data_IF_060902151418
#
_entry.id   IF_060902151418
#
_cell.length_a   1.000
_cell.length_b   1.000
_cell.length_c   1.000
_cell.angle_alpha   90.00
_cell.angle_beta   90.00
_cell.angle_gamma   90.00
#
_symmetry.space_group_name_H-M   'P 1'
#
loop_
_entity.id
_entity.type
_entity.pdbx_description
1 polymer ?
#
# COMPACT_ATOMS: atom_id res chain seq x y z
N UNK A 1 10.80 28.75 3.36
CA UNK A 1 10.36 27.20 3.60
C UNK A 1 9.56 26.23 2.73
N UNK A 2 8.82 27.36 2.10
CA UNK A 2 8.28 26.81 0.50
C UNK A 2 8.63 26.76 -0.54
N UNK A 3 9.98 27.52 -0.98
CA UNK A 3 10.95 27.38 -2.06
C UNK A 3 11.60 26.04 -1.89
N UNK A 4 11.96 25.68 -0.82
CA UNK A 4 12.85 24.06 -0.84
C UNK A 4 11.96 23.11 -1.04
N UNK A 5 11.22 23.24 -0.34
CA UNK A 5 9.69 22.31 -0.20
C UNK A 5 9.25 21.97 -2.24
N UNK A 6 9.34 22.83 -2.29
CA UNK A 6 8.41 23.22 -3.89
C UNK A 6 10.30 22.17 -4.99
N UNK A 7 11.30 22.69 -4.53
CA UNK A 7 12.61 22.37 -5.26
C UNK A 7 12.68 21.02 -5.18
N UNK A 8 11.91 20.14 -4.02
CA UNK A 8 12.39 18.69 -3.63
C UNK A 8 11.00 18.19 -4.04
N UNK A 9 9.92 18.20 -4.06
CA UNK A 9 8.79 17.80 -5.56
C UNK A 9 9.17 17.62 -6.58
N UNK A 10 9.70 18.85 -6.81
CA UNK A 10 10.33 18.94 -8.48
C UNK A 10 11.25 18.05 -8.89
N UNK A 11 12.19 17.36 -8.11
CA UNK A 11 13.10 16.23 -8.61
C UNK A 11 12.82 14.75 -8.87
N UNK A 12 12.68 14.56 -9.86
CA UNK A 12 12.38 13.57 -10.60
C UNK A 12 11.91 12.37 -10.23
N UNK A 13 12.97 11.87 -9.21
CA UNK A 13 12.57 10.47 -8.04
C UNK A 13 11.71 10.75 -7.07
N UNK A 14 11.60 11.95 -6.88
CA UNK A 14 10.23 12.75 -6.10
C UNK A 14 8.85 11.72 -7.23
N UNK A 15 9.20 12.78 -8.41
CA UNK A 15 8.02 12.84 -9.21
C UNK A 15 7.46 11.58 -9.46
N UNK A 16 8.35 10.70 -9.90
CA UNK A 16 7.87 9.04 -10.10
C UNK A 16 7.65 8.06 -9.07
N UNK A 17 8.02 8.85 -7.82
CA UNK A 17 7.55 8.17 -6.60
C UNK A 17 5.89 8.67 -6.41
N UNK A 18 5.69 9.91 -6.72
CA UNK A 18 4.41 10.72 -6.44
C UNK A 18 3.28 9.31 -7.17
N UNK A 19 3.84 9.52 -8.61
CA UNK A 19 3.22 8.37 -9.77
C UNK A 19 2.79 7.43 -9.31
N UNK A 20 3.96 6.38 -8.70
CA UNK A 20 3.54 5.42 -8.64
C UNK A 20 2.72 4.72 -6.85
N UNK A 21 2.98 6.31 -5.96
CA UNK A 21 2.28 6.18 -5.12
C UNK A 21 0.53 6.08 -5.10
N UNK A 22 0.47 7.42 -6.07
CA UNK A 22 -0.89 7.62 -6.86
C UNK A 22 -1.47 5.69 -7.23
N UNK A 23 -1.18 5.28 -7.84
CA UNK A 23 -1.68 3.88 -8.14
C UNK A 23 -1.96 3.45 -7.39
N UNK A 24 -0.86 3.08 -6.45
CA UNK A 24 -1.11 2.52 -4.94
C UNK A 24 -2.11 2.73 -4.12
N UNK A 25 -2.27 4.26 -3.92
CA UNK A 25 -3.44 4.83 -3.27
C UNK A 25 -5.08 4.38 -4.35
N UNK A 26 -5.13 4.79 -5.25
CA UNK A 26 -6.05 4.42 -6.38
C UNK A 26 -6.45 2.82 -6.75
N UNK A 27 -5.96 1.90 -5.98
CA UNK A 27 -6.64 0.87 -5.69
C UNK A 27 -7.18 0.80 -4.71
N UNK A 28 -7.56 1.90 -3.88
CA UNK A 28 -8.65 1.90 -3.05
C UNK A 28 -10.41 1.44 -3.58
N UNK A 29 -9.79 2.11 -4.98
CA UNK A 29 -11.08 2.01 -5.88
C UNK A 29 -11.93 0.45 -6.11
N UNK A 30 -10.78 -0.66 -5.42
CA UNK A 30 -11.46 -2.12 -5.10
C UNK A 30 -12.17 -1.99 -4.67
N UNK A 31 -12.14 -1.25 -3.49
CA UNK A 31 -12.89 -1.46 -2.32
C UNK A 31 -14.48 -0.85 -2.72
N UNK A 32 -14.54 0.20 -3.42
CA UNK A 32 -15.63 0.94 -3.70
C UNK A 32 -16.06 -0.33 -4.59
N UNK A 33 -15.68 -1.20 -5.53
CA UNK A 33 -16.03 -2.12 -6.16
C UNK A 33 -16.93 -3.39 -5.30
N UNK A 34 -16.17 -3.86 -4.31
CA UNK A 34 -16.66 -4.93 -2.88
C UNK A 34 -17.71 -4.23 -2.60
N UNK A 35 -18.04 -2.86 -2.05
CA UNK A 35 -18.93 -2.44 -1.57
C UNK A 35 -20.43 -2.79 -2.54
N UNK A 36 -20.26 -2.37 -3.77
CA UNK A 36 -21.49 -3.10 -4.96
C UNK A 36 -21.71 -4.08 -5.04
N UNK A 37 -20.82 -4.89 -5.29
CA UNK A 37 -21.01 -6.61 -5.48
C UNK A 37 -20.08 -7.28 -5.00
N UNK A 38 -19.59 -8.39 -4.05
CA UNK A 38 -18.72 -9.15 -4.13
C UNK A 38 -17.63 -9.86 -5.00
N UNK A 39 -18.46 -10.10 -6.05
CA UNK A 39 -18.17 -10.87 -7.67
C UNK A 39 -17.66 -9.54 -8.25
N UNK A 40 -18.31 -8.17 -8.16
CA UNK A 40 -17.75 -7.04 -9.38
C UNK A 40 -16.43 -6.52 -8.91
N UNK A 41 -16.30 -6.53 -7.47
CA UNK A 41 -14.79 -6.15 -6.69
C UNK A 41 -13.94 -7.45 -6.83
N UNK A 42 -13.96 -8.68 -6.90
CA UNK A 42 -13.28 -10.14 -7.09
C UNK A 42 -12.66 -9.95 -9.14
N UNK A 43 -13.36 -9.90 -9.45
CA UNK A 43 -13.44 -9.83 -11.06
C UNK A 43 -12.47 -8.47 -11.30
N UNK A 44 -13.03 -7.34 -11.20
CA UNK A 44 -12.03 -5.85 -11.28
C UNK A 44 -10.84 -6.14 -10.74
N UNK A 45 -10.55 -6.79 -9.17
CA UNK A 45 -9.30 -6.98 -8.50
C UNK A 45 -8.30 -8.04 -9.43
N UNK A 46 -8.96 -8.97 -9.60
CA UNK A 46 -8.23 -9.66 -10.43
C UNK A 46 -8.31 -9.32 -12.30
N UNK A 47 -8.54 -8.60 -12.71
CA UNK A 47 -9.07 -7.60 -14.24
C UNK A 47 -7.42 -6.50 -13.95
N UNK A 48 -7.55 -5.64 -12.69
CA UNK A 48 -5.93 -4.87 -12.32
C UNK A 48 -4.88 -5.71 -12.50
N UNK A 49 -4.84 -6.55 -11.88
CA UNK A 49 -3.28 -8.09 -11.65
C UNK A 49 -3.14 -7.99 -12.62
N UNK A 50 -3.94 -8.63 -13.78
CA UNK A 50 -4.00 -9.07 -15.19
C UNK A 50 -3.56 -8.37 -16.02
N UNK A 51 -4.40 -6.96 -15.88
CA UNK A 51 -3.60 -5.85 -16.67
C UNK A 51 -2.18 -5.11 -16.36
N UNK A 52 -2.01 -5.30 -14.95
CA UNK A 52 -0.54 -5.19 -14.49
C UNK A 52 0.38 -5.93 -15.10
N UNK A 53 0.18 -7.56 -14.90
CA UNK A 53 1.28 -8.36 -15.81
C UNK A 53 1.11 -8.19 -16.90
N UNK A 54 0.39 -8.05 -17.62
CA UNK A 54 0.39 -8.02 -19.30
C UNK A 54 1.19 -6.22 -19.63
N UNK A 55 1.33 -5.57 -18.78
CA UNK A 55 2.37 -4.67 -19.19
C UNK A 55 3.41 -5.01 -18.94
N UNK A 56 3.80 -5.47 -17.59
CA UNK A 56 5.13 -5.77 -17.63
C UNK A 56 5.50 -6.60 -18.49
N UNK A 57 4.88 -7.69 -19.01
CA UNK A 57 5.06 -8.31 -19.89
C UNK A 57 5.35 -7.68 -21.68
N UNK A 58 5.06 -6.51 -21.90
CA UNK A 58 4.78 -6.05 -22.90
C UNK A 58 6.13 -4.75 -22.79
N UNK A 59 6.31 -4.64 -21.65
CA UNK A 59 7.59 -4.14 -20.85
C UNK A 59 8.78 -4.52 -21.39
N UNK A 60 9.11 -5.54 -21.02
CA UNK A 60 10.37 -6.94 -21.15
C UNK A 60 10.44 -7.13 -22.09
N UNK A 61 9.15 -7.67 -23.42
CA UNK A 61 9.42 -7.70 -24.92
C UNK A 61 9.52 -6.94 -25.54
N UNK A 62 10.11 -5.37 -25.02
CA UNK A 62 10.31 -4.09 -25.59
C UNK A 62 8.92 -4.23 -26.92
N UNK A 63 7.49 -4.80 -26.53
CA UNK A 63 6.79 -3.63 -27.90
C UNK A 63 5.83 -3.17 -27.22
N UNK A 64 6.74 -1.96 -28.21
CA UNK A 64 5.65 -0.95 -28.54
C UNK A 64 4.33 -0.55 -28.23
N UNK A 65 3.58 -0.93 -26.77
CA UNK A 65 2.51 -0.17 -27.26
C UNK A 65 2.33 1.53 -26.74
N UNK A 66 1.83 2.21 -27.50
CA UNK A 66 2.20 3.97 -27.20
C UNK A 66 1.69 4.23 -25.56
N UNK A 67 0.83 3.16 -25.01
CA UNK A 67 -0.41 3.43 -23.58
C UNK A 67 0.43 2.88 -22.49
N UNK A 68 1.48 1.70 -22.82
CA UNK A 68 2.49 1.23 -21.89
C UNK A 68 3.65 1.81 -21.45
N UNK A 69 4.01 2.55 -22.29
CA UNK A 69 5.51 3.26 -22.61
C UNK A 69 5.73 3.83 -20.62
N UNK A 70 4.49 5.02 -20.94
CA UNK A 70 4.91 6.20 -19.92
C UNK A 70 4.85 5.56 -18.22
N UNK A 71 3.98 4.26 -18.36
CA UNK A 71 4.12 3.49 -16.95
C UNK A 71 5.30 2.34 -16.99
N UNK A 72 5.46 2.25 -17.73
CA UNK A 72 6.90 1.56 -17.71
C UNK A 72 8.05 2.43 -17.75
N UNK A 73 8.16 3.39 -18.07
CA UNK A 73 8.80 4.30 -17.44
C UNK A 73 9.03 4.83 -15.98
N UNK A 74 7.89 5.14 -15.71
CA UNK A 74 7.49 5.55 -14.34
C UNK A 74 8.12 4.28 -13.19
N UNK A 75 7.54 2.86 -13.79
CA UNK A 75 8.26 1.39 -13.14
C UNK A 75 9.37 1.46 -13.28
N UNK A 76 9.82 1.46 -14.27
CA UNK A 76 11.84 1.13 -14.57
C UNK A 76 12.38 2.86 -13.61
N UNK A 77 12.07 3.77 -13.64
CA UNK A 77 12.72 5.13 -12.99
C UNK A 77 12.77 4.56 -11.58
N UNK A 78 11.28 4.86 -11.52
CA UNK A 78 10.95 4.63 -9.26
C UNK A 78 11.17 3.45 -8.97
N UNK A 79 11.55 2.30 -9.38
CA UNK A 79 11.73 0.96 -8.60
C UNK A 79 13.32 0.45 -9.13
N UNK A 80 14.02 0.99 -10.02
CA UNK A 80 15.42 0.75 -10.33
C UNK A 80 15.54 -0.67 -10.57
N UNK A 81 14.75 -0.75 -11.30
CA UNK A 81 14.34 -2.17 -11.62
C UNK A 81 15.18 -2.26 -12.96
N UNK A 82 16.11 -3.84 -13.46
CA UNK A 82 16.54 -4.14 -14.72
C UNK A 82 15.43 -4.09 -15.39
N UNK A 83 15.94 -3.82 -16.90
CA UNK A 83 14.53 -3.95 -17.83
C UNK A 83 14.05 -5.18 -18.32
N UNK A 84 14.68 -6.28 -17.96
CA UNK A 84 14.42 -7.43 -18.33
C UNK A 84 13.77 -8.16 -16.75
N UNK A 85 13.73 -7.57 -15.81
CA UNK A 85 12.64 -8.42 -14.15
C UNK A 85 11.38 -7.75 -14.16
N UNK A 86 10.76 -8.76 -14.00
CA UNK A 86 9.34 -8.31 -13.62
C UNK A 86 9.28 -7.67 -12.41
N UNK A 87 8.16 -6.17 -12.00
CA UNK A 87 8.46 -5.77 -10.66
C UNK A 87 6.32 -6.25 -9.84
N UNK A 88 7.17 -7.11 -8.98
CA UNK A 88 5.80 -8.23 -7.64
C UNK A 88 5.27 -7.21 -6.96
N UNK A 89 5.69 -5.82 -6.34
CA UNK A 89 5.32 -5.17 -5.53
C UNK A 89 3.86 -4.89 -5.84
N UNK A 90 3.41 -4.39 -6.91
CA UNK A 90 2.06 -4.07 -7.22
C UNK A 90 0.89 -5.21 -7.24
N UNK A 91 1.61 -6.46 -8.05
CA UNK A 91 0.98 -7.59 -7.96
C UNK A 91 0.44 -8.42 -6.33
N UNK A 92 1.78 -8.23 -5.23
CA UNK A 92 1.63 -8.36 -3.94
C UNK A 92 0.39 -7.50 -3.69
N UNK A 93 0.30 -6.16 -3.52
CA UNK A 93 -0.61 -4.97 -3.28
C UNK A 93 -1.96 -5.86 -3.91
N UNK A 94 -2.10 -5.97 -4.74
CA UNK A 94 -3.45 -6.38 -4.94
C UNK A 94 -4.09 -8.02 -4.88
N UNK A 95 -3.14 -8.94 -4.54
CA UNK A 95 -3.20 -10.05 -4.08
C UNK A 95 -3.33 -10.10 -2.35
N UNK A 96 -3.08 -8.68 -1.52
CA UNK A 96 -2.89 -9.09 -0.19
C UNK A 96 -4.08 -8.27 -0.16
N UNK A 97 -4.34 -7.04 -0.78
CA UNK A 97 -6.27 -7.23 -1.12
C UNK A 97 -7.15 -8.03 -0.97
N UNK A 98 -6.88 -8.79 -1.85
CA UNK A 98 -7.61 -9.89 -2.32
C UNK A 98 -8.09 -10.50 -1.39
N UNK A 99 -6.69 -11.36 -0.97
CA UNK A 99 -6.50 -12.32 0.42
C UNK A 99 -7.38 -11.56 1.53
N UNK A 100 -6.55 -10.24 2.05
CA UNK A 100 -7.27 -9.74 3.35
C UNK A 100 -9.53 -9.69 3.69
N UNK A 101 -9.12 -9.42 1.97
CA UNK A 101 -11.37 -9.02 1.51
C UNK A 101 -11.65 -10.39 1.86
N UNK A 102 -10.93 -11.49 1.05
CA UNK A 102 -11.60 -12.61 1.49
C UNK A 102 -11.80 -13.78 2.53
N UNK A 103 -10.66 -13.33 3.15
CA UNK A 103 -10.51 -14.38 4.26
C UNK A 103 -11.24 -13.67 6.17
N UNK A 104 -10.93 -12.64 5.90
CA UNK A 104 -11.67 -11.54 6.76
C UNK A 104 -12.59 -10.80 6.88
N UNK A 105 -13.79 -10.89 7.87
CA UNK A 105 -14.56 -10.52 7.94
C UNK A 105 -14.92 -9.51 7.93
N UNK A 106 -15.90 -8.29 7.50
CA UNK A 106 -16.09 -6.78 7.64
C UNK A 106 -16.36 -6.57 9.14
N UNK A 107 -15.87 -5.42 9.77
CA UNK A 107 -15.53 -4.47 8.42
C UNK A 107 -13.63 -4.26 8.93
N UNK A 108 -12.84 -5.92 9.71
CA UNK A 108 -11.49 -6.00 9.65
C UNK A 108 -11.02 -6.37 8.57
N UNK A 109 -11.57 -6.36 7.34
CA UNK A 109 -11.03 -6.62 6.13
C UNK A 109 -10.24 -4.83 5.75
N UNK A 110 -11.58 -4.18 5.68
CA UNK A 110 -11.30 -2.41 5.21
C UNK A 110 -9.81 -2.08 6.12
N UNK A 111 -9.59 -2.09 7.57
CA UNK A 111 -8.98 -1.52 8.32
C UNK A 111 -7.47 -2.03 7.85
N UNK A 112 -7.56 -3.53 7.43
CA UNK A 112 -6.02 -3.84 6.81
C UNK A 112 -5.55 -3.18 5.34
N UNK A 113 -6.48 -3.07 4.76
CA UNK A 113 -6.68 -2.69 3.48
C UNK A 113 -6.37 -1.22 3.14
N UNK A 114 -7.61 -0.23 4.33
CA UNK A 114 -7.30 1.24 4.23
C UNK A 114 -5.05 1.30 5.17
N UNK A 115 -4.97 0.66 5.64
CA UNK A 115 -3.82 0.68 6.19
C UNK A 115 -2.80 0.34 5.09
N UNK A 116 -2.87 -0.52 4.03
CA UNK A 116 -1.68 -0.57 2.97
C UNK A 116 -1.96 0.78 1.80
N UNK A 117 -3.30 0.72 1.48
CA UNK A 117 -3.30 1.49 0.54
C UNK A 117 -3.14 3.67 0.98
N UNK A 118 -3.73 3.79 2.38
CA UNK A 118 -3.15 5.04 2.89
C UNK A 118 -1.95 5.11 3.63
N UNK A 119 -1.82 4.08 4.37
CA UNK A 119 -0.67 3.88 5.27
C UNK A 119 0.92 4.00 4.05
N UNK A 120 1.10 2.62 3.82
CA UNK A 120 1.97 2.87 2.74
C UNK A 120 2.41 3.58 1.72
N UNK A 121 0.98 3.94 1.04
CA UNK A 121 0.83 4.79 -0.02
C UNK A 121 1.48 5.98 0.19
N UNK A 122 1.43 6.72 1.59
CA UNK A 122 1.85 7.93 2.34
C UNK A 122 2.91 8.29 2.76
N UNK A 123 3.39 6.73 3.39
CA UNK A 123 4.08 6.71 4.09
C UNK A 123 5.78 6.92 3.18
N UNK A 124 5.90 6.61 1.89
CA UNK A 124 7.06 6.87 1.34
C UNK A 124 7.44 8.41 0.67
N UNK A 125 6.37 9.04 0.58
CA UNK A 125 5.69 10.23 0.07
C UNK A 125 6.45 11.06 1.55
N UNK A 126 6.28 10.62 2.46
CA UNK A 126 6.42 11.70 3.99
C UNK A 126 7.59 11.40 4.31
N UNK A 127 8.27 10.25 3.89
CA UNK A 127 9.52 9.65 3.94
C UNK A 127 10.97 10.56 3.08
N UNK A 128 10.28 10.95 1.88
CA UNK A 128 10.98 12.39 1.14
C UNK A 128 10.57 13.42 1.23
N UNK A 129 9.54 13.75 2.05
CA UNK A 129 9.15 15.46 2.10
C UNK A 129 9.65 15.75 3.37
N UNK A 130 9.42 14.79 4.68
CA UNK A 130 9.55 15.71 5.91
C UNK A 130 11.10 14.57 6.47
N UNK A 131 11.82 15.69 6.82
CA UNK A 131 13.33 15.39 7.45
C UNK A 131 12.98 14.56 8.62
N UNK A 132 13.49 13.20 8.26
CA UNK A 132 13.71 12.34 9.43
C UNK A 132 14.88 11.68 9.56
N UNK A 133 15.10 10.66 10.68
CA UNK A 133 15.73 9.71 10.95
C UNK A 133 15.52 8.29 10.40
N UNK A 134 16.56 7.36 9.73
CA UNK A 134 15.83 6.10 8.97
C UNK A 134 16.32 5.43 10.11
N UNK A 135 15.20 4.34 9.77
CA UNK A 135 15.15 3.17 10.18
C UNK A 135 15.73 2.12 9.48
N UNK A 136 14.92 0.57 9.99
CA UNK A 136 15.46 -0.44 9.26
C UNK A 136 14.99 -0.20 7.73
N UNK A 137 15.72 -0.89 6.82
CA UNK A 137 15.15 -1.07 5.75
C UNK A 137 15.37 0.27 4.66
N UNK A 138 15.41 1.24 4.99
CA UNK A 138 15.84 2.64 4.98
C UNK A 138 14.07 3.54 4.82
N UNK A 139 13.64 2.96 5.56
CA UNK A 139 12.01 3.34 6.53
C UNK A 139 12.29 4.21 6.78
N UNK A 140 11.86 5.40 6.98
CA UNK A 140 11.53 6.56 7.96
C UNK A 140 10.70 6.88 9.13
N UNK A 141 11.09 7.29 9.88
CA UNK A 141 10.32 7.47 11.20
C UNK A 141 9.18 8.82 10.85
N UNK A 142 9.20 9.33 10.05
CA UNK A 142 7.88 9.83 9.30
C UNK A 142 7.46 9.48 8.35
N UNK A 143 7.87 8.13 7.65
CA UNK A 143 7.01 7.15 6.91
C UNK A 143 6.25 6.31 7.75
N UNK A 144 7.27 5.93 8.39
CA UNK A 144 6.13 4.65 9.82
C UNK A 144 5.27 5.35 10.60
N UNK A 145 5.52 6.55 10.51
CA UNK A 145 4.27 7.78 11.33
C UNK A 145 2.87 7.30 11.01
N UNK A 146 3.10 7.38 9.45
CA UNK A 146 1.98 7.75 8.24
C UNK A 146 1.53 6.07 8.29
N UNK A 147 1.74 5.06 8.48
CA UNK A 147 1.39 3.61 8.61
C UNK A 147 0.69 3.63 10.05
N UNK A 148 1.29 4.17 11.16
CA UNK A 148 0.91 3.77 12.18
C UNK A 148 -0.30 5.16 12.03
N UNK A 149 -0.58 6.16 12.28
CA UNK A 149 -1.87 6.88 12.15
C UNK A 149 -2.67 6.43 10.61
N UNK A 150 -2.71 5.78 9.63
CA UNK A 150 -3.51 5.55 9.06
C UNK A 150 -3.94 4.26 9.27
N UNK A 151 -3.36 3.30 9.94
CA UNK A 151 -3.75 2.31 10.83
C UNK A 151 -4.85 2.46 11.98
N UNK A 152 -4.31 3.12 12.99
CA UNK A 152 -4.91 3.94 14.04
C UNK A 152 -6.26 4.31 13.40
N UNK A 153 -6.24 5.27 13.12
CA UNK A 153 -7.34 5.89 12.40
C UNK A 153 -8.80 5.33 11.51
N UNK A 154 -8.23 4.21 11.01
CA UNK A 154 -9.21 2.99 10.52
C UNK A 154 -9.91 2.64 11.17
N UNK A 155 -8.80 1.71 12.42
CA UNK A 155 -9.32 0.80 13.27
C UNK A 155 -10.15 1.49 14.17
N UNK A 156 -10.24 2.79 15.01
CA UNK A 156 -10.75 3.94 15.56
C UNK A 156 -11.95 4.33 14.54
N UNK A 157 -12.28 4.22 13.42
CA UNK A 157 -13.31 4.66 12.95
C UNK A 157 -13.91 3.82 12.66
N UNK A 158 -13.82 2.55 13.21
CA UNK A 158 -15.06 1.27 12.81
C UNK A 158 -15.18 0.49 14.92
N UNK A 159 -14.37 1.07 15.32
CA UNK A 159 -13.92 0.39 16.71
C UNK A 159 -13.29 1.93 17.57
N UNK A 160 -13.89 2.65 18.27
CA UNK A 160 -13.46 3.56 19.10
C UNK A 160 -13.16 2.90 20.13
N UNK A 161 -11.73 2.04 20.36
CA UNK A 161 -11.15 0.90 21.14
C UNK A 161 -9.71 1.76 21.07
N UNK A 162 -9.33 3.48 21.96
CA UNK A 162 -8.47 3.35 22.34
C UNK A 162 -7.01 2.59 22.57
N UNK A 163 -7.21 1.75 23.29
CA UNK A 163 -5.72 0.65 23.64
C UNK A 163 -5.59 0.10 22.48
N UNK A 164 -6.62 -1.07 21.48
CA UNK A 164 -6.26 -1.62 20.75
C UNK A 164 -5.93 -1.09 19.26
N UNK A 165 -6.63 0.43 19.23
CA UNK A 165 -5.87 1.00 18.32
C UNK A 165 -4.84 1.58 18.21
N UNK A 166 -3.80 1.86 19.28
CA UNK A 166 -2.40 1.97 20.10
C UNK A 166 -1.83 0.56 19.60
N UNK A 167 -2.06 -0.49 19.90
CA UNK A 167 -1.87 -1.73 19.47
C UNK A 167 -1.39 -1.84 17.95
N UNK A 168 -2.70 -1.61 17.58
CA UNK A 168 -2.94 -1.86 15.79
C UNK A 168 -2.04 -1.07 15.22
N UNK A 169 -1.57 -0.07 15.66
CA UNK A 169 -0.89 1.05 14.90
C UNK A 169 0.21 0.97 15.14
N UNK A 170 1.16 0.12 16.13
CA UNK A 170 2.26 -0.34 16.94
C UNK A 170 2.97 -1.58 15.59
N UNK A 171 1.92 -2.41 15.55
CA UNK A 171 2.49 -3.34 14.96
C UNK A 171 1.96 -3.19 13.33
N UNK A 172 1.17 -2.42 12.84
CA UNK A 172 1.32 -2.44 11.13
C UNK A 172 2.57 -1.77 11.00
N UNK A 173 3.51 -0.48 12.24
CA UNK A 173 4.86 -0.29 11.74
C UNK A 173 5.87 -1.12 12.09
N UNK A 174 5.42 -2.80 12.91
CA UNK A 174 6.53 -3.38 13.00
C UNK A 174 6.83 -4.22 11.18
N UNK A 175 5.53 -4.68 10.75
CA UNK A 175 5.39 -4.78 9.72
C UNK A 175 5.58 -4.65 8.26
N UNK A 176 5.59 -2.93 8.41
CA UNK A 176 6.29 -2.42 7.37
C UNK A 176 7.67 -2.18 7.67
N UNK A 177 8.28 -2.43 8.93
CA UNK A 177 10.09 -2.28 9.39
C UNK A 177 10.49 -3.28 8.82
N UNK A 178 9.79 -4.71 9.22
CA UNK A 178 10.53 -6.15 8.98
C UNK A 178 10.46 -6.45 7.54
N UNK A 179 9.66 -5.51 6.58
CA UNK A 179 9.71 -6.05 5.21
C UNK A 179 11.09 -6.42 4.57
N UNK A 180 12.03 -7.27 4.26
CA UNK A 180 12.98 -7.12 3.45
C UNK A 180 13.52 -6.81 2.19
N UNK A 181 12.09 -7.26 1.45
CA UNK A 181 11.84 -7.60 -0.08
C UNK A 181 10.59 -6.59 -0.35
N UNK A 182 9.90 -6.20 0.04
CA UNK A 182 8.60 -5.41 -0.45
C UNK A 182 7.36 -6.31 -0.12
N UNK A 183 7.27 -6.73 0.58
CA UNK A 183 6.78 -8.00 0.20
C UNK A 183 5.30 -6.94 1.98
N UNK A 184 5.56 -5.83 2.36
CA UNK A 184 4.25 -5.01 3.17
C UNK A 184 3.50 -4.84 2.43
N UNK A 185 3.43 -4.88 0.95
CA UNK A 185 2.15 -4.84 0.11
C UNK A 185 1.45 -6.06 -0.06
N UNK A 186 1.56 -7.31 0.62
CA UNK A 186 0.98 -8.49 0.50
C UNK A 186 0.91 -8.60 2.39
N UNK A 187 1.44 -8.36 2.95
CA UNK A 187 1.77 -8.88 4.96
C UNK A 187 0.85 -7.55 5.24
N UNK A 188 1.13 -6.25 5.16
CA UNK A 188 0.24 -5.40 6.28
C UNK A 188 -0.80 -5.60 6.17
N UNK A 189 -2.15 -5.49 4.63
CA UNK A 189 -3.26 -5.45 4.68
C UNK A 189 -3.34 -6.99 5.83
N UNK A 190 -3.04 -8.09 4.91
CA UNK A 190 -3.62 -9.30 6.17
C UNK A 190 -3.11 -9.20 7.44
N UNK A 191 -1.79 -9.08 7.66
CA UNK A 191 -1.20 -9.27 9.11
C UNK A 191 -2.46 -7.80 9.97
N UNK A 192 -2.99 -7.19 9.92
CA UNK A 192 -3.61 -5.87 10.17
C UNK A 192 -4.82 -6.48 10.45
N UNK A 193 -5.49 -6.50 9.30
CA UNK A 193 -7.08 -7.35 9.34
C UNK A 193 -7.24 -8.14 10.14
N UNK A 194 -6.65 -9.43 10.01
CA UNK A 194 -6.30 -10.42 11.12
C UNK A 194 -6.32 -9.97 12.44
N UNK A 195 -5.38 -9.26 13.06
CA UNK A 195 -4.96 -8.89 14.29
C UNK A 195 -6.07 -8.15 14.70
N UNK A 196 -6.21 -7.41 13.74
CA UNK A 196 -7.86 -6.33 13.76
C UNK A 196 -8.91 -7.28 14.73
N UNK A 197 -9.16 -8.33 14.01
CA UNK A 197 -10.50 -9.17 14.51
C UNK A 197 -10.06 -9.70 15.71
N UNK A 198 -8.76 -10.28 16.14
CA UNK A 198 -8.36 -11.49 16.83
C UNK A 198 -8.34 -10.34 18.05
N UNK A 199 -7.63 -9.17 18.14
CA UNK A 199 -7.93 -8.04 19.43
C UNK A 199 -8.99 -7.33 19.57
N UNK A 200 -10.17 -7.35 18.77
CA UNK A 200 -11.24 -7.05 19.08
C UNK A 200 -12.26 -8.33 19.93
N UNK A 201 -12.26 -9.16 19.02
CA UNK A 201 -12.89 -10.33 20.00
C UNK A 201 -12.35 -10.41 21.19
N UNK A 202 -10.84 -10.57 21.20
CA UNK A 202 -10.32 -11.18 22.33
C UNK A 202 -10.26 -9.77 23.81
N UNK A 203 -10.84 -8.33 23.34
CA UNK A 203 -10.63 -7.45 24.70
C UNK A 203 -12.15 -7.17 24.40
N UNK A 204 -13.26 -7.19 23.90
CA UNK A 204 -13.89 -6.63 23.97
C UNK A 204 -15.56 -7.57 23.28
N UNK A 205 -15.40 -9.07 22.71
CA UNK A 205 -16.53 -9.74 22.55
C UNK A 205 -17.01 -10.97 23.72
N UNK A 206 -17.38 -10.13 25.04
CA UNK A 206 -17.82 -10.62 26.76
C UNK A 206 -19.45 -10.73 26.53
#
# INVERSE_FOLDING_TARGET
>A
MFNKFKRIIFREDVKYEIFRKFFHIFSLIVLFFYGINFWIGFFSNILFMILYLSSEVFRITKKKLLFFKTISDIILKSRKILPNKVSFPPVFLFLGILISYCLVMEPFNYIGIFSVCLGDGFASIAGKLIPSFKLVNGKTISGSLVVFCATFFSYYYFFPYLITALILGILAVLVELFDADNYDNLFLPLIVSTSSYFLTSFFYSQ
#
